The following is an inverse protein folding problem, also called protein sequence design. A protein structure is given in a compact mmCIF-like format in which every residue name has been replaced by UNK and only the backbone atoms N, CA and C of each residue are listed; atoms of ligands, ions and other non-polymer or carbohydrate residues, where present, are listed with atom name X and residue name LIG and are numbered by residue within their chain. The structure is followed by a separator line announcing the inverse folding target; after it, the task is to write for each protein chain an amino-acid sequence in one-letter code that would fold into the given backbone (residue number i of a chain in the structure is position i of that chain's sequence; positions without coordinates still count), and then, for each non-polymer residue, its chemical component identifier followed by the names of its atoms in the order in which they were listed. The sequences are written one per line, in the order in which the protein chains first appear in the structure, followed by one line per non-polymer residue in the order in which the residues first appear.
data_IF_822547338457
#
_entry.id   IF_822547338457
#
_cell.length_a   1.000
_cell.length_b   1.000
_cell.length_c   1.000
_cell.angle_alpha   90.00
_cell.angle_beta   90.00
_cell.angle_gamma   90.00
#
_symmetry.space_group_name_H-M   'P 1'
#
loop_
_entity.id
_entity.type
_entity.pdbx_description
1 polymer ?
#
# COMPACT_ATOMS: atom_id res chain seq x y z
N UNK A 1 0.89 35.05 10.57
CA UNK A 1 0.56 35.12 10.40
C UNK A 1 0.52 33.96 10.24
N UNK A 2 0.55 34.42 10.40
CA UNK A 2 0.26 34.22 9.54
C UNK A 2 0.52 32.89 9.42
N UNK A 3 0.80 33.17 9.45
CA UNK A 3 0.07 32.52 8.56
C UNK A 3 -0.15 31.37 8.59
N UNK A 4 0.69 32.06 8.55
CA UNK A 4 0.21 31.16 8.60
C UNK A 4 0.22 30.73 7.94
N UNK A 5 -0.10 30.16 8.42
CA UNK A 5 -0.23 30.03 7.76
C UNK A 5 -0.12 29.31 7.87
N UNK A 6 -0.49 30.09 7.90
CA UNK A 6 -0.95 29.33 7.57
C UNK A 6 -0.51 28.87 6.74
N UNK A 7 -0.46 29.07 7.17
CA UNK A 7 -0.44 28.39 6.38
C UNK A 7 -0.22 27.72 5.85
N UNK A 8 -0.03 27.47 5.87
CA UNK A 8 0.18 27.33 5.02
C UNK A 8 -0.08 26.53 4.15
N UNK A 9 -0.28 26.35 4.48
CA UNK A 9 0.47 25.96 4.02
C UNK A 9 0.10 25.11 3.60
N UNK A 10 -0.10 25.84 3.81
CA UNK A 10 0.06 25.11 3.44
C UNK A 10 -0.66 24.56 2.97
N UNK A 11 -0.65 24.92 2.84
CA UNK A 11 -0.94 24.24 2.37
C UNK A 11 -0.44 23.77 1.40
N UNK A 12 -0.37 24.08 1.20
CA UNK A 12 -0.32 23.40 0.11
C UNK A 12 0.85 22.76 -0.67
N UNK A 13 2.09 22.87 -0.20
CA UNK A 13 2.77 21.96 -0.89
C UNK A 13 2.72 21.02 -0.04
N UNK A 14 2.40 20.81 0.96
CA UNK A 14 2.47 19.29 1.32
C UNK A 14 1.36 19.09 0.66
N UNK A 15 0.59 19.62 -0.34
CA UNK A 15 -0.58 19.11 -0.74
C UNK A 15 0.32 18.32 -1.86
N UNK A 16 1.44 18.63 -2.76
CA UNK A 16 2.11 17.91 -3.59
C UNK A 16 2.16 16.47 -3.39
N UNK A 17 1.48 15.42 -3.60
CA UNK A 17 1.76 14.27 -3.40
C UNK A 17 2.32 13.73 -5.17
N UNK A 18 3.20 12.63 -4.66
CA UNK A 18 3.88 12.44 -6.20
C UNK A 18 2.98 11.57 -6.23
N UNK A 19 2.34 10.47 -5.71
CA UNK A 19 0.95 9.64 -6.57
C UNK A 19 -0.36 10.61 -6.37
N UNK A 20 -1.01 10.46 -7.05
CA UNK A 20 -2.34 10.93 -7.31
C UNK A 20 -3.13 10.82 -6.12
N UNK A 21 -3.13 9.02 -5.70
CA UNK A 21 -3.76 8.30 -4.82
C UNK A 21 -3.63 7.29 -4.45
N UNK A 22 -4.44 6.87 -3.46
CA UNK A 22 -3.52 5.41 -2.94
C UNK A 22 -3.65 4.30 -3.79
N UNK A 23 -4.13 4.41 -5.10
CA UNK A 23 -4.65 3.06 -5.85
C UNK A 23 -3.27 3.44 -7.06
N UNK A 24 -2.87 4.16 -7.45
CA UNK A 24 -1.34 4.87 -7.93
C UNK A 24 -0.35 4.67 -7.46
N UNK A 25 -0.48 4.94 -6.12
CA UNK A 25 0.86 4.21 -5.04
C UNK A 25 0.69 2.67 -5.07
N UNK A 26 -0.38 2.10 -5.33
CA UNK A 26 -0.51 0.63 -4.51
C UNK A 26 -0.16 0.36 -6.36
N UNK A 27 -0.42 0.43 -6.97
CA UNK A 27 0.21 0.00 -8.40
C UNK A 27 1.27 0.27 -9.14
N UNK A 28 1.77 1.29 -8.82
CA UNK A 28 2.92 2.00 -9.36
C UNK A 28 4.12 1.70 -8.41
N UNK A 29 4.11 1.86 -7.23
CA UNK A 29 5.31 1.62 -5.96
C UNK A 29 4.93 0.15 -5.38
N UNK A 30 3.97 0.12 -4.59
CA UNK A 30 3.50 -1.05 -3.60
C UNK A 30 3.89 -2.21 -4.62
N UNK A 31 2.88 -2.50 -5.16
CA UNK A 31 3.11 -3.92 -5.80
C UNK A 31 4.60 -4.29 -6.94
N UNK A 32 4.92 -3.29 -7.55
CA UNK A 32 6.29 -4.37 -7.85
C UNK A 32 7.46 -3.77 -7.26
N UNK A 33 7.30 -3.08 -6.22
CA UNK A 33 8.46 -3.70 -5.11
C UNK A 33 8.28 -4.85 -4.41
N UNK A 34 6.85 -5.19 -3.99
CA UNK A 34 6.88 -5.95 -2.61
C UNK A 34 6.99 -7.39 -3.80
N UNK A 35 7.80 -8.41 -3.45
CA UNK A 35 7.37 -9.96 -3.98
C UNK A 35 7.63 -10.78 -3.08
N UNK A 36 6.62 -11.51 -2.94
CA UNK A 36 5.99 -12.22 -2.45
C UNK A 36 5.54 -13.67 -2.64
N UNK A 37 5.62 -14.78 -2.22
CA UNK A 37 4.54 -15.81 -2.27
C UNK A 37 2.84 -15.64 -2.19
N UNK A 38 2.28 -15.44 -2.55
CA UNK A 38 1.27 -15.37 -2.43
C UNK A 38 0.17 -16.20 -2.64
N UNK A 39 0.35 -17.67 -1.58
CA UNK A 39 -0.09 -18.46 -2.20
C UNK A 39 -1.41 -19.52 -1.60
N UNK A 40 -1.27 -18.24 -0.33
CA UNK A 40 -2.63 -18.54 0.52
C UNK A 40 -1.95 -19.20 1.73
N UNK A 41 -0.78 -20.02 1.80
CA UNK A 41 -0.57 -20.43 2.79
C UNK A 41 0.79 -19.92 3.41
N UNK A 42 1.82 -19.45 2.81
CA UNK A 42 2.96 -18.46 3.71
C UNK A 42 2.44 -17.22 3.74
N UNK A 43 1.56 -16.51 2.59
CA UNK A 43 1.14 -15.20 2.60
C UNK A 43 -0.08 -15.47 1.63
N UNK A 44 -0.91 -14.21 1.90
CA UNK A 44 -1.80 -14.01 0.68
C UNK A 44 -2.11 -12.46 0.49
N UNK A 45 -2.85 -12.10 -0.03
CA UNK A 45 -3.23 -10.83 -1.25
C UNK A 45 -4.64 -10.62 -1.90
N UNK A 46 -5.45 -10.10 -2.23
CA UNK A 46 -6.37 -9.97 -2.83
C UNK A 46 -6.26 -8.46 -3.86
N UNK A 47 -6.16 -8.86 -5.43
CA UNK A 47 -6.19 -7.94 -6.75
C UNK A 47 -7.12 -7.28 -5.81
N UNK A 48 -8.20 -7.32 -5.41
CA UNK A 48 -9.60 -6.11 -4.99
C UNK A 48 -9.11 -5.38 -3.80
N UNK A 49 -7.92 -5.57 -3.67
CA UNK A 49 -7.92 -4.85 -1.88
C UNK A 49 -8.72 -3.98 -1.96
N UNK A 50 -9.27 -3.28 -2.69
CA UNK A 50 -10.41 -1.84 -2.00
C UNK A 50 -11.63 -2.70 -1.67
N UNK A 51 -11.68 -3.70 -2.11
CA UNK A 51 -12.87 -4.24 -1.57
C UNK A 51 -12.52 -4.39 -0.05
N UNK A 52 -11.78 -4.41 0.66
CA UNK A 52 -11.93 -4.51 1.79
C UNK A 52 -11.48 -3.54 2.73
N UNK A 53 -12.54 -3.09 3.56
CA UNK A 53 -12.47 -1.84 4.49
C UNK A 53 -10.77 -1.44 5.08
N UNK A 54 -10.74 -2.58 5.60
CA UNK A 54 -9.14 -2.92 6.76
C UNK A 54 -7.78 -2.59 5.42
N UNK A 55 -8.01 -3.11 4.49
CA UNK A 55 -7.14 -3.52 3.57
C UNK A 55 -7.04 -1.76 3.30
N UNK A 56 -8.30 -1.40 2.90
CA UNK A 56 -7.85 0.00 2.21
C UNK A 56 -7.76 0.99 3.08
N UNK A 57 -8.08 1.34 4.19
CA UNK A 57 -7.18 1.94 5.59
C UNK A 57 -5.69 1.81 5.83
N UNK A 58 -5.45 0.75 6.44
CA UNK A 58 -3.91 0.35 6.26
C UNK A 58 -3.16 1.21 4.83
N UNK A 59 -3.53 0.80 3.50
CA UNK A 59 -2.84 0.95 2.71
C UNK A 59 -2.61 2.74 1.85
N UNK A 60 -3.95 3.24 2.69
CA UNK A 60 -4.02 4.80 2.47
C UNK A 60 -2.82 5.21 3.54
N UNK A 61 -3.12 4.38 4.81
CA UNK A 61 -2.27 5.10 5.74
C UNK A 61 -0.86 4.96 5.33
N UNK A 62 -0.26 3.51 5.25
CA UNK A 62 1.23 3.43 4.15
C UNK A 62 1.82 4.74 2.95
N UNK A 63 0.61 4.80 2.27
CA UNK A 63 0.73 5.73 1.45
C UNK A 63 0.85 7.02 1.89
N UNK A 64 0.00 7.34 3.10
CA UNK A 64 0.19 9.13 3.43
C UNK A 64 1.52 8.85 4.07
N UNK A 65 1.89 8.04 4.55
CA UNK A 65 3.44 7.82 5.57
C UNK A 65 4.60 7.78 4.43
N UNK A 66 4.49 7.25 3.56
CA UNK A 66 5.03 7.18 2.41
C UNK A 66 5.19 8.74 1.65
N UNK A 67 3.99 9.52 1.65
CA UNK A 67 4.68 10.60 0.66
C UNK A 67 4.77 12.00 1.79
N UNK A 68 5.12 11.74 3.05
CA UNK A 68 5.43 12.19 4.46
C UNK A 68 7.09 12.02 4.00
N UNK A 69 7.38 10.86 4.37
CA UNK A 69 8.91 10.24 4.75
C UNK A 69 9.80 10.32 3.42
N UNK A 70 9.15 10.49 2.69
CA UNK A 70 10.19 10.15 1.10
C UNK A 70 10.81 12.01 0.90
N UNK A 71 10.17 12.39 2.19
CA UNK A 71 11.45 13.82 2.02
C UNK A 71 12.52 14.19 2.65
N UNK A 72 12.24 12.78 3.49
CA UNK A 72 13.45 12.97 4.56
C UNK A 72 14.59 12.19 3.53
N UNK A 73 15.33 12.32 3.10
CA UNK A 73 16.49 11.70 2.03
C UNK A 73 17.41 10.76 2.78
N UNK A 74 17.62 11.05 4.18
CA UNK A 74 18.66 9.99 4.94
C UNK A 74 17.74 8.79 5.60
N UNK A 75 16.83 8.66 5.99
CA UNK A 75 16.30 7.96 6.85
C UNK A 75 14.87 7.86 6.31
N UNK A 76 14.36 8.26 5.58
CA UNK A 76 13.19 8.46 5.69
C UNK A 76 12.35 6.57 4.70
N UNK A 77 12.86 6.13 4.05
CA UNK A 77 12.63 5.45 3.56
C UNK A 77 12.73 4.19 4.41
N UNK A 78 14.32 4.12 5.14
CA UNK A 78 14.05 2.96 6.60
C UNK A 78 12.92 3.10 7.20
N UNK A 79 12.65 4.15 7.47
CA UNK A 79 11.98 4.53 8.98
C UNK A 79 10.21 3.58 8.17
N UNK A 80 10.13 4.45 7.01
CA UNK A 80 8.81 3.49 6.11
C UNK A 80 8.96 2.19 6.31
N UNK A 81 9.82 1.90 6.05
CA UNK A 81 9.76 0.26 6.15
C UNK A 81 9.72 -0.24 6.99
N UNK A 82 10.44 -0.07 7.94
CA UNK A 82 10.59 -1.01 9.15
C UNK A 82 9.41 -0.38 10.02
N UNK A 83 8.61 0.68 10.20
CA UNK A 83 7.75 1.77 10.76
C UNK A 83 6.70 1.41 10.61
N UNK A 84 6.23 1.16 9.49
CA UNK A 84 5.33 1.31 8.47
C UNK A 84 4.51 0.63 7.74
N UNK A 85 5.65 -0.19 7.06
CA UNK A 85 5.27 -1.19 5.81
C UNK A 85 5.30 -2.23 6.35
N UNK A 86 6.36 -2.70 7.15
CA UNK A 86 6.05 -4.04 7.39
C UNK A 86 4.96 -4.49 8.59
N UNK A 87 5.05 -3.64 9.23
CA UNK A 87 4.02 -3.86 10.14
C UNK A 87 2.77 -3.91 9.94
N UNK A 88 2.13 -3.00 8.36
CA UNK A 88 1.13 -3.37 7.84
C UNK A 88 0.65 -4.36 7.00
N UNK A 89 2.11 -4.67 6.44
CA UNK A 89 2.05 -5.82 5.57
C UNK A 89 2.01 -7.17 6.51
N UNK A 90 2.40 -7.45 7.17
CA UNK A 90 2.69 -8.46 8.13
C UNK A 90 0.79 -8.72 8.59
N UNK A 91 0.07 -7.81 8.57
CA UNK A 91 -1.02 -7.81 8.53
C UNK A 91 -2.18 -8.20 7.58
N UNK A 92 -1.75 -7.30 6.59
CA UNK A 92 -2.73 -7.87 5.38
C UNK A 92 -2.35 -9.04 4.98
N UNK A 93 -1.08 -9.58 4.95
CA UNK A 93 -0.88 -10.71 4.46
C UNK A 93 -1.16 -12.33 5.20
N UNK A 94 -1.09 -11.92 6.48
CA UNK A 94 -1.44 -13.09 7.33
C UNK A 94 -2.51 -13.91 6.94
N UNK A 95 -2.43 -15.42 6.43
CA UNK A 95 -3.53 -16.22 6.15
C UNK A 95 -4.47 -16.50 7.18
N UNK A 96 -4.08 -16.44 8.24
CA UNK A 96 -4.77 -16.45 9.16
C UNK A 96 -6.15 -15.50 9.94
N UNK A 97 -5.67 -14.98 10.29
CA UNK A 97 -6.05 -13.26 10.92
C UNK A 97 -6.34 -11.90 9.83
N UNK A 98 -5.83 -12.05 9.06
CA UNK A 98 -5.27 -10.90 8.05
C UNK A 98 -7.00 -10.44 6.92
N UNK A 99 -6.88 -9.27 6.53
CA UNK A 99 -8.31 -9.13 6.06
C UNK A 99 -8.54 -9.47 4.59
N UNK A 100 -7.50 -10.25 4.26
CA UNK A 100 -7.34 -10.98 2.75
C UNK A 100 -7.50 -12.64 3.08
N UNK A 101 -7.25 -12.94 4.48
CA UNK A 101 -7.71 -14.34 4.88
C UNK A 101 -8.89 -15.22 3.98
N UNK A 102 -9.36 -15.02 3.74
CA UNK A 102 -10.73 -15.45 3.32
C UNK A 102 -10.41 -16.15 1.82
N UNK A 103 -9.69 -14.76 0.87
CA UNK A 103 -9.47 -14.69 -0.53
C UNK A 103 -8.61 -15.88 -0.84
N UNK A 104 -9.09 -15.88 -2.39
CA UNK A 104 -8.52 -17.52 -2.66
C UNK A 104 -7.19 -16.88 -3.57
N UNK A 105 -6.21 -16.91 -3.47
CA UNK A 105 -5.03 -16.43 -4.70
C UNK A 105 -5.09 -17.25 -5.96
N UNK A 106 -5.50 -18.42 -5.71
CA UNK A 106 -4.83 -19.20 -6.68
C UNK A 106 -5.57 -19.02 -7.60
N UNK A 107 -6.57 -17.77 -7.57
CA UNK A 107 -7.19 -17.84 -8.85
C UNK A 107 -6.68 -16.96 -9.63
N UNK A 108 -6.13 -16.03 -9.39
CA UNK A 108 -5.17 -15.71 -10.45
C UNK A 108 -4.75 -16.28 -10.73
N UNK A 109 -3.73 -16.93 -10.11
CA UNK A 109 -3.83 -18.28 -10.39
C UNK A 109 -2.49 -17.84 -10.18
N UNK A 110 -1.70 -17.66 -10.23
CA UNK A 110 -0.23 -17.61 -10.13
C UNK A 110 0.44 -17.41 -9.68
N UNK A 111 1.16 -17.45 -9.27
CA UNK A 111 1.78 -17.49 -9.10
C UNK A 111 3.06 -17.89 -9.32
N UNK A 112 3.53 -17.31 -9.46
CA UNK A 112 4.71 -17.43 -10.52
C UNK A 112 5.72 -17.42 -9.24
N UNK A 113 6.18 -17.54 -9.36
CA UNK A 113 6.64 -18.47 -8.34
C UNK A 113 8.33 -17.30 -8.30
N UNK A 114 8.62 -17.68 -7.55
CA UNK A 114 7.95 -17.18 -6.28
C UNK A 114 7.71 -15.70 -6.02
N UNK A 115 8.48 -14.78 -6.93
CA UNK A 115 8.72 -13.44 -6.25
C UNK A 115 8.09 -12.39 -7.14
N UNK A 116 6.71 -13.02 -8.02
CA UNK A 116 6.33 -11.86 -8.64
C UNK A 116 5.43 -10.82 -7.92
N UNK A 117 5.16 -9.44 -8.70
CA UNK A 117 4.65 -8.37 -7.78
C UNK A 117 3.44 -8.88 -7.42
N UNK A 118 2.76 -8.28 -6.34
CA UNK A 118 1.65 -8.86 -5.91
C UNK A 118 0.63 -8.24 -7.15
N UNK A 119 -0.60 -9.09 -7.30
CA UNK A 119 -1.49 -9.31 -8.14
C UNK A 119 -2.44 -7.69 -8.27
N UNK A 120 -2.84 -7.82 -9.18
CA UNK A 120 -3.77 -6.42 -8.84
C UNK A 120 -4.97 -6.56 -10.22
N UNK A 121 -6.41 -6.05 -9.75
CA UNK A 121 -6.87 -6.25 -10.79
C UNK A 121 -6.65 -4.34 -11.02
N UNK A 122 -7.97 -3.99 -12.37
CA UNK A 122 -7.96 -2.83 -12.80
C UNK A 122 -9.32 -2.27 -11.90
N UNK A 123 -8.83 -0.90 -10.97
CA UNK A 123 -9.90 -0.59 -10.68
C UNK A 123 -10.72 0.44 -11.16
N UNK A 124 -12.35 0.04 -11.57
CA UNK A 124 -12.87 1.47 -11.94
C UNK A 124 -13.97 1.47 -11.18
N UNK A 125 -13.80 2.67 -10.83
CA UNK A 125 -14.46 3.64 -10.07
C UNK A 125 -16.26 3.28 -10.63
N UNK A 126 -16.59 3.19 -11.78
CA UNK A 126 -17.67 3.36 -12.28
C UNK A 126 -18.65 1.87 -11.80
N UNK A 127 -17.75 0.68 -11.78
CA UNK A 127 -18.11 -0.59 -11.69
C UNK A 127 -18.31 -0.69 -9.50
#
# INVERSE_FOLDING_TARGET
MSTSPEDGPENGEEAEFYFADVFAFVSEYLSPTIRRRVNGSSATWCPRWWEHPEAGARLSALWLAWEHLRHDPALGMSTWWLHHADPHLRVLMDTDLGPFAACSPKVGGHTAYPFDPLPLEPYDPAS
#
